data_IF_653493883470
#
_entry.id   IF_653493883470
#
_cell.length_a   1.000
_cell.length_b   1.000
_cell.length_c   1.000
_cell.angle_alpha   90.00
_cell.angle_beta   90.00
_cell.angle_gamma   90.00
#
_symmetry.space_group_name_H-M   'P 1'
#
loop_
_entity.id
_entity.type
_entity.pdbx_description
1 polymer ?
#
# COMPACT_ATOMS: atom_id res chain seq x y z
N UNK A 1 34.15 -38.33 -25.99
CA UNK A 1 32.25 -37.94 -25.92
C UNK A 1 31.73 -37.95 -24.61
N UNK A 2 32.35 -38.16 -23.46
CA UNK A 2 32.27 -37.84 -22.05
C UNK A 2 31.83 -36.08 -21.97
N UNK A 3 32.25 -35.48 -22.49
CA UNK A 3 32.32 -33.82 -21.58
C UNK A 3 31.02 -33.22 -22.38
N UNK A 4 30.69 -33.52 -23.46
CA UNK A 4 29.48 -32.49 -23.84
C UNK A 4 28.02 -33.03 -22.93
N UNK A 5 28.03 -34.15 -22.28
CA UNK A 5 26.75 -34.08 -21.44
C UNK A 5 26.97 -33.41 -20.20
N UNK A 6 28.20 -33.57 -19.74
CA UNK A 6 28.28 -32.48 -18.30
C UNK A 6 27.71 -30.73 -18.33
N UNK A 7 28.34 -30.22 -19.63
CA UNK A 7 28.14 -29.39 -19.62
C UNK A 7 26.59 -28.56 -19.73
N UNK A 8 25.97 -29.26 -20.89
CA UNK A 8 24.06 -29.37 -21.08
C UNK A 8 23.55 -29.45 -19.23
N UNK A 9 24.11 -30.19 -18.52
CA UNK A 9 23.09 -30.65 -16.88
C UNK A 9 24.27 -29.10 -16.37
N UNK A 10 25.28 -28.44 -16.44
CA UNK A 10 25.84 -27.64 -15.28
C UNK A 10 24.98 -26.30 -15.83
N UNK A 11 24.49 -26.16 -17.34
CA UNK A 11 23.40 -24.92 -17.95
C UNK A 11 22.02 -24.92 -17.20
N UNK A 12 21.62 -26.37 -17.34
CA UNK A 12 20.51 -26.44 -16.55
C UNK A 12 19.81 -26.08 -15.25
N UNK A 13 21.10 -26.44 -14.70
CA UNK A 13 21.19 -26.32 -13.08
C UNK A 13 21.57 -24.95 -12.81
N UNK A 14 21.62 -24.13 -13.97
CA UNK A 14 22.24 -22.67 -13.20
C UNK A 14 20.91 -21.83 -13.47
N UNK A 15 19.98 -22.08 -14.83
CA UNK A 15 19.03 -21.94 -14.71
C UNK A 15 18.10 -22.26 -14.38
N UNK A 16 18.06 -23.33 -13.56
CA UNK A 16 17.05 -22.86 -12.52
C UNK A 16 17.23 -22.42 -11.22
N UNK A 17 19.07 -22.29 -10.70
CA UNK A 17 18.66 -21.26 -9.79
C UNK A 17 18.66 -19.82 -10.16
N UNK A 18 18.79 -19.64 -11.49
CA UNK A 18 17.64 -18.21 -11.55
C UNK A 18 16.66 -17.61 -11.54
N UNK A 19 15.99 -18.97 -11.97
CA UNK A 19 14.51 -18.86 -11.85
C UNK A 19 13.94 -18.74 -10.62
N UNK A 20 14.19 -19.37 -9.52
CA UNK A 20 13.99 -19.47 -8.30
C UNK A 20 14.56 -18.25 -6.93
N UNK A 21 14.72 -16.99 -8.02
CA UNK A 21 15.26 -15.90 -7.09
C UNK A 21 14.33 -15.00 -6.65
N UNK A 22 13.16 -14.92 -7.35
CA UNK A 22 11.70 -13.32 -7.77
C UNK A 22 11.54 -13.85 -6.27
N UNK A 23 11.45 -13.99 -5.54
CA UNK A 23 10.67 -13.53 -4.31
C UNK A 23 10.17 -12.43 -4.07
N UNK A 24 8.98 -12.12 -4.31
CA UNK A 24 7.85 -10.98 -4.11
C UNK A 24 7.86 -11.42 -2.61
N UNK A 25 8.57 -10.34 -1.83
CA UNK A 25 8.71 -9.90 -0.62
C UNK A 25 7.57 -8.98 -0.63
N UNK A 26 6.28 -9.62 0.18
CA UNK A 26 5.03 -9.22 0.39
C UNK A 26 5.60 -8.23 1.37
N UNK A 27 5.44 -6.81 1.50
CA UNK A 27 5.50 -5.66 2.66
C UNK A 27 4.42 -5.39 3.38
N UNK A 28 4.06 -6.09 4.57
CA UNK A 28 2.54 -5.93 5.12
C UNK A 28 2.61 -4.19 5.41
N UNK A 29 1.41 -4.09 5.79
CA UNK A 29 0.51 -2.60 6.03
C UNK A 29 -0.09 -2.96 6.68
N UNK A 30 -0.47 -1.85 8.16
CA UNK A 30 -1.73 -2.42 8.43
C UNK A 30 -2.20 -0.30 8.79
N UNK A 31 -3.46 -0.35 9.42
CA UNK A 31 -4.04 0.80 9.50
C UNK A 31 -4.02 1.27 10.71
N UNK A 32 -3.89 1.86 11.52
CA UNK A 32 -3.71 2.20 12.67
C UNK A 32 -4.96 3.46 13.00
N UNK A 33 -6.14 3.01 13.64
CA UNK A 33 -7.04 3.81 13.57
C UNK A 33 -7.44 4.86 14.49
N UNK A 34 -6.80 4.55 15.92
CA UNK A 34 -6.58 6.09 17.11
C UNK A 34 -5.45 6.67 16.14
N UNK A 35 -3.66 6.67 15.55
CA UNK A 35 -3.42 7.10 15.15
C UNK A 35 -3.49 8.12 13.48
N UNK A 36 -4.68 7.21 12.80
CA UNK A 36 -4.82 7.98 11.63
C UNK A 36 -3.66 7.76 10.83
N UNK A 37 -2.82 6.69 10.80
CA UNK A 37 -1.82 6.19 10.08
C UNK A 37 -1.57 4.71 9.59
N UNK A 38 -0.84 4.84 8.24
CA UNK A 38 -0.56 4.02 7.86
C UNK A 38 0.39 3.43 8.01
N UNK A 39 1.26 2.15 8.77
CA UNK A 39 2.32 1.83 9.29
C UNK A 39 2.64 0.45 7.86
N UNK A 40 4.17 0.17 8.25
CA UNK A 40 4.60 -0.60 7.77
C UNK A 40 4.85 -1.80 8.88
N UNK A 41 5.02 -3.15 8.75
CA UNK A 41 5.19 -4.06 9.32
C UNK A 41 6.44 -4.62 9.54
N UNK A 42 7.53 -3.98 8.39
CA UNK A 42 8.92 -4.66 8.57
C UNK A 42 9.72 -3.95 7.98
N UNK A 43 9.02 -2.28 8.62
CA UNK A 43 10.14 -0.79 8.68
C UNK A 43 10.37 -0.76 7.03
N UNK A 44 9.22 -1.38 5.92
CA UNK A 44 9.21 -0.76 4.40
C UNK A 44 9.28 0.68 4.53
N UNK A 45 9.93 1.26 3.79
CA UNK A 45 9.59 2.42 3.74
C UNK A 45 8.03 3.09 2.60
N UNK A 46 7.62 4.06 3.09
CA UNK A 46 6.81 4.81 2.00
C UNK A 46 6.86 5.67 1.03
N UNK A 47 7.68 5.50 0.23
CA UNK A 47 7.52 6.24 -0.70
C UNK A 47 6.56 6.71 -1.85
N UNK A 48 5.28 5.86 -2.18
CA UNK A 48 4.06 6.40 -2.42
C UNK A 48 2.86 5.65 -2.46
N UNK A 49 1.88 6.13 -2.14
CA UNK A 49 0.06 5.98 -1.98
C UNK A 49 -0.44 6.09 -3.25
N UNK A 50 -1.06 5.26 -3.13
CA UNK A 50 -2.56 5.63 -3.90
C UNK A 50 -3.56 5.46 -3.19
N UNK A 51 -4.50 6.43 -2.96
CA UNK A 51 -5.76 6.52 -2.85
C UNK A 51 -6.68 6.52 -3.28
N UNK A 52 -7.68 5.58 -3.34
CA UNK A 52 -8.75 5.49 -4.55
C UNK A 52 -10.25 5.43 -3.63
N UNK A 53 -11.09 6.62 -3.83
CA UNK A 53 -12.20 6.35 -2.93
C UNK A 53 -13.36 5.08 -4.06
N UNK A 54 -13.66 4.11 -3.33
CA UNK A 54 -14.38 3.26 -4.08
C UNK A 54 -15.87 3.67 -3.64
N UNK A 55 -16.13 4.42 -2.98
CA UNK A 55 -17.70 4.77 -2.98
C UNK A 55 -18.38 5.65 -4.35
N UNK A 56 -19.93 5.10 -4.55
CA UNK A 56 -20.47 5.51 -5.54
C UNK A 56 -21.02 6.80 -5.25
N UNK A 57 -21.34 7.94 -5.94
CA UNK A 57 -21.98 8.98 -6.09
C UNK A 57 -23.63 8.88 -5.66
N UNK A 58 -24.17 9.97 -5.75
CA UNK A 58 -25.50 9.43 -5.68
C UNK A 58 -26.55 9.29 -7.08
N UNK A 59 -25.59 10.22 -7.89
CA UNK A 59 -25.58 9.80 -9.64
C UNK A 59 -25.50 8.94 -9.96
N UNK A 60 -24.98 7.68 -9.31
CA UNK A 60 -24.28 6.29 -9.59
C UNK A 60 -22.91 6.44 -10.05
N UNK A 61 -22.36 7.32 -9.60
CA UNK A 61 -20.99 7.57 -10.59
C UNK A 61 -20.01 7.33 -9.46
N UNK A 62 -18.95 6.66 -9.60
CA UNK A 62 -17.61 6.88 -8.84
C UNK A 62 -17.45 8.30 -8.07
N UNK A 63 -16.97 8.90 -7.18
CA UNK A 63 -16.04 9.69 -6.98
C UNK A 63 -14.73 9.62 -8.05
N UNK A 64 -14.44 11.03 -8.10
CA UNK A 64 -13.17 10.99 -8.84
C UNK A 64 -11.91 10.18 -8.33
N UNK A 65 -11.03 9.74 -9.58
CA UNK A 65 -10.32 8.85 -9.24
C UNK A 65 -8.99 9.28 -8.85
N UNK A 66 -8.56 7.97 -8.11
CA UNK A 66 -7.30 8.45 -7.24
C UNK A 66 -6.00 9.12 -7.31
N UNK A 67 -5.85 9.48 -5.96
CA UNK A 67 -4.97 10.53 -5.78
C UNK A 67 -3.60 10.13 -5.14
N UNK A 68 -2.55 9.97 -5.90
CA UNK A 68 -0.88 9.26 -5.58
C UNK A 68 -0.11 10.84 -4.86
N UNK A 69 0.06 10.10 -3.96
CA UNK A 69 1.05 10.54 -2.61
C UNK A 69 2.40 10.09 -3.20
N UNK A 70 3.25 10.80 -3.54
CA UNK A 70 4.53 10.51 -3.67
C UNK A 70 5.37 11.24 -2.56
N UNK A 71 6.82 10.87 -2.12
CA UNK A 71 7.78 10.88 -1.47
C UNK A 71 8.99 11.88 -2.68
N UNK A 72 9.05 12.94 -2.02
CA UNK A 72 9.81 14.05 -3.05
C UNK A 72 11.32 14.23 -2.19
N UNK A 73 11.64 13.45 -1.10
CA UNK A 73 13.05 13.27 -0.66
C UNK A 73 13.62 12.38 -0.85
N UNK A 74 14.83 11.84 -0.42
CA UNK A 74 15.60 10.53 -0.24
C UNK A 74 14.80 9.45 -0.35
N UNK A 75 14.31 8.40 -1.57
CA UNK A 75 14.10 7.69 -0.89
C UNK A 75 14.21 6.70 0.34
N UNK A 76 15.18 6.37 0.66
CA UNK A 76 16.01 6.09 2.04
C UNK A 76 15.77 6.29 3.45
N UNK A 77 15.13 7.84 3.11
CA UNK A 77 14.94 8.70 4.10
C UNK A 77 13.03 8.57 4.44
N UNK A 78 12.38 7.97 3.35
CA UNK A 78 11.07 8.59 3.66
C UNK A 78 10.89 7.13 4.52
N UNK A 79 9.95 7.83 5.13
CA UNK A 79 9.00 7.21 6.42
C UNK A 79 8.52 5.95 6.48
N UNK A 80 8.78 5.09 7.37
CA UNK A 80 7.83 3.75 7.46
C UNK A 80 6.43 3.98 8.12
N UNK A 81 5.59 5.42 8.34
CA UNK A 81 4.51 5.26 8.44
C UNK A 81 3.91 6.95 7.81
N UNK A 82 3.06 6.70 7.59
CA UNK A 82 1.98 7.98 6.84
C UNK A 82 1.04 8.44 7.82
N UNK A 83 1.12 9.61 8.39
CA UNK A 83 0.21 10.18 8.70
C UNK A 83 -1.06 10.95 8.55
N UNK A 84 -2.20 11.10 8.41
CA UNK A 84 -3.29 11.49 7.42
C UNK A 84 -3.82 12.45 8.73
N UNK A 85 -3.69 12.62 9.86
CA UNK A 85 -3.45 13.72 10.41
C UNK A 85 -2.61 14.85 10.32
N UNK A 86 -1.25 14.53 10.25
CA UNK A 86 -0.33 15.48 10.09
C UNK A 86 0.72 15.21 9.07
N UNK A 87 0.67 15.07 7.64
CA UNK A 87 1.17 14.84 6.44
C UNK A 87 2.39 15.61 6.48
N UNK A 88 3.11 14.80 6.35
CA UNK A 88 4.82 15.15 6.26
C UNK A 88 5.07 16.05 4.85
N UNK A 89 5.47 17.00 4.74
CA UNK A 89 6.00 18.33 3.80
C UNK A 89 6.11 17.52 2.93
N UNK A 90 7.42 16.65 2.83
CA UNK A 90 8.25 15.99 1.46
C UNK A 90 7.10 15.06 0.72
N UNK A 91 5.94 14.42 1.60
CA UNK A 91 4.70 14.08 0.73
C UNK A 91 4.08 15.10 -0.54
N UNK A 92 4.24 15.03 -1.50
CA UNK A 92 3.14 16.02 -2.62
C UNK A 92 2.49 14.46 -3.58
N UNK A 93 1.20 14.95 -3.79
CA UNK A 93 0.28 14.55 -5.16
C UNK A 93 1.62 14.56 -6.27
N UNK A 94 1.18 13.45 -7.30
CA UNK A 94 2.32 13.48 -8.61
C UNK A 94 2.10 14.61 -9.12
N UNK A 95 1.08 15.60 -9.67
CA UNK A 95 1.11 16.81 -9.95
C UNK A 95 2.03 17.53 -9.40
N UNK A 96 2.44 17.62 -8.28
CA UNK A 96 3.72 18.42 -7.65
C UNK A 96 3.22 19.39 -6.32
N UNK A 97 1.71 19.21 -6.43
CA UNK A 97 1.39 20.14 -5.27
C UNK A 97 1.39 19.28 -3.81
N UNK A 98 1.83 20.23 -3.09
CA UNK A 98 1.62 19.36 -1.46
C UNK A 98 0.42 18.87 -0.95
N UNK A 99 0.93 17.30 -0.75
CA UNK A 99 0.05 16.88 0.03
C UNK A 99 -0.70 16.89 1.36
N UNK A 100 -0.04 18.26 1.82
CA UNK A 100 -0.51 18.19 3.46
C UNK A 100 -2.11 18.95 3.75
N UNK A 101 -2.92 19.52 2.73
CA UNK A 101 -4.55 19.60 2.88
C UNK A 101 -5.74 18.19 2.58
N UNK A 102 -4.66 17.23 2.08
CA UNK A 102 -5.46 15.72 1.45
C UNK A 102 -6.42 15.64 3.20
N UNK A 103 -7.48 15.11 3.14
CA UNK A 103 -8.81 14.86 3.68
C UNK A 103 -9.43 14.02 3.38
N UNK A 104 -10.01 12.62 3.64
CA UNK A 104 -10.78 11.70 3.31
C UNK A 104 -12.33 12.50 3.10
N UNK A 105 -12.46 12.16 2.61
CA UNK A 105 -14.08 12.46 2.56
C UNK A 105 -15.23 11.92 3.86
N UNK A 106 -16.23 12.62 3.69
CA UNK A 106 -17.27 11.64 5.22
C UNK A 106 -18.15 10.63 4.12
N UNK A 107 -18.03 9.23 5.38
CA UNK A 107 -19.36 8.33 5.00
C UNK A 107 -18.76 7.72 3.62
N UNK A 108 -17.53 7.90 3.60
CA UNK A 108 -16.92 7.11 2.17
C UNK A 108 -15.73 5.96 2.29
N UNK A 109 -15.71 4.59 0.97
CA UNK A 109 -14.93 3.82 1.63
C UNK A 109 -13.96 3.78 0.48
N UNK A 110 -12.72 4.02 1.36
CA UNK A 110 -11.11 3.88 0.40
C UNK A 110 -10.57 2.99 0.00
N UNK A 111 -9.69 2.52 -0.99
CA UNK A 111 -8.58 1.43 -1.15
C UNK A 111 -7.41 2.13 -1.03
N UNK A 112 -6.74 1.99 -0.16
CA UNK A 112 -5.20 2.61 -0.13
C UNK A 112 -4.29 1.60 -0.44
N UNK A 113 -2.93 1.65 -1.34
CA UNK A 113 -2.30 0.43 -1.97
C UNK A 113 -0.71 1.39 -1.77
N UNK A 114 -0.05 1.24 -1.31
CA UNK A 114 1.76 1.65 -1.26
C UNK A 114 1.98 0.65 -2.76
N UNK A 115 2.29 1.96 -4.03
CA UNK A 115 2.88 1.49 -5.11
C UNK A 115 4.55 1.90 -5.08
N UNK A 116 5.08 1.27 -5.24
CA UNK A 116 6.78 1.22 -5.42
C UNK A 116 7.79 0.05 -5.86
N UNK A 117 8.52 0.24 -6.71
CA UNK A 117 9.54 -1.05 -6.73
C UNK A 117 8.87 -1.82 -7.38
N UNK A 118 8.22 -2.10 -8.67
CA UNK A 118 7.62 -2.75 -9.46
C UNK A 118 6.92 -4.24 -9.01
N UNK A 119 6.74 -3.86 -7.61
CA UNK A 119 5.21 -5.46 -7.35
C UNK A 119 4.58 -4.83 -6.88
N UNK A 120 3.52 -5.25 -6.66
CA UNK A 120 1.72 -4.94 -6.24
C UNK A 120 1.92 -4.96 -4.87
N UNK A 121 1.74 -3.49 -4.63
CA UNK A 121 1.18 -3.14 -3.74
C UNK A 121 0.38 -3.84 -2.92
N UNK A 122 0.66 -3.66 -1.20
CA UNK A 122 -0.38 -3.82 -0.13
C UNK A 122 -1.13 -3.02 -0.57
N UNK A 123 -2.74 -3.46 -0.30
CA UNK A 123 -4.04 -2.93 -0.47
C UNK A 123 -4.53 -3.27 0.77
N UNK A 124 -5.05 -1.83 1.67
CA UNK A 124 -5.73 -1.79 2.34
C UNK A 124 -7.01 -1.20 2.29
N UNK A 125 -8.56 -0.88 2.64
CA UNK A 125 -9.48 -0.65 2.43
C UNK A 125 -10.04 -0.25 3.89
N UNK A 126 -10.78 1.06 3.60
CA UNK A 126 -10.98 2.00 5.05
C UNK A 126 -12.41 2.49 4.72
N UNK A 127 -13.02 2.47 6.24
CA UNK A 127 -14.44 3.27 6.28
C UNK A 127 -14.15 4.74 6.81
N UNK A 128 -14.57 5.74 6.55
CA UNK A 128 -14.81 6.64 7.12
C UNK A 128 -15.94 7.06 7.89
N UNK A 129 -16.03 7.83 8.98
CA UNK A 129 -17.24 8.70 9.48
C UNK A 129 -17.77 10.03 8.77
N UNK A 130 -18.87 10.59 9.41
CA UNK A 130 -19.29 11.83 8.91
C UNK A 130 -18.42 12.92 9.09
N UNK A 131 -17.55 13.09 9.82
CA UNK A 131 -15.87 14.05 9.56
C UNK A 131 -15.28 13.33 8.95
N UNK A 132 -14.74 12.36 8.19
CA UNK A 132 -13.72 11.66 7.08
C UNK A 132 -13.00 10.98 8.49
N UNK A 133 -13.20 10.75 9.43
CA UNK A 133 -11.94 10.35 10.02
C UNK A 133 -12.22 8.12 9.75
N UNK A 134 -11.29 7.62 9.39
CA UNK A 134 -11.09 5.98 9.76
C UNK A 134 -11.56 5.59 10.74
N UNK A 135 -12.75 4.74 10.68
CA UNK A 135 -13.51 4.14 12.15
C UNK A 135 -13.44 2.46 11.85
N UNK A 136 -13.00 1.96 10.46
CA UNK A 136 -12.84 0.57 9.96
C UNK A 136 -11.63 0.29 9.34
N UNK A 137 -11.22 -0.67 9.19
CA UNK A 137 -10.13 -1.23 8.16
C UNK A 137 -10.26 -2.44 8.10
N UNK A 138 -9.36 -2.93 7.05
CA UNK A 138 -9.49 -4.57 6.50
C UNK A 138 -8.20 -4.79 7.06
N UNK A 139 -7.09 -3.93 7.49
CA UNK A 139 -6.08 -4.53 8.57
C UNK A 139 -5.65 -3.58 9.44
N UNK A 140 -6.21 -4.12 10.71
CA UNK A 140 -6.38 -2.74 11.65
C UNK A 140 -4.69 -3.29 12.64
N UNK A 141 -4.01 -4.28 11.90
CA UNK A 141 -2.59 -5.07 12.55
C UNK A 141 -2.20 -5.82 11.61
N UNK A 142 -0.52 -5.96 12.26
CA UNK A 142 0.39 -6.84 11.38
C UNK A 142 -0.14 -8.52 11.41
N UNK A 143 0.21 -8.73 10.35
CA UNK A 143 -0.02 -10.42 10.10
C UNK A 143 -1.18 -10.88 9.76
N UNK A 144 -2.35 -9.93 9.24
CA UNK A 144 -3.13 -10.24 8.66
C UNK A 144 -3.52 -11.02 7.26
N UNK A 145 -3.65 -11.82 6.89
CA UNK A 145 -3.79 -12.07 5.48
C UNK A 145 -4.92 -11.22 4.79
N UNK A 146 -4.72 -10.91 3.49
CA UNK A 146 -5.50 -9.92 2.62
C UNK A 146 -6.87 -10.98 3.01
N UNK A 147 -7.56 -10.29 3.45
CA UNK A 147 -9.09 -10.75 3.79
C UNK A 147 -9.94 -10.62 2.44
N UNK A 148 -10.71 -11.42 1.92
CA UNK A 148 -11.77 -11.33 0.88
C UNK A 148 -12.28 -10.28 0.85
N UNK A 149 -13.07 -10.14 -0.11
CA UNK A 149 -13.51 -8.66 -0.43
C UNK A 149 -14.20 -7.87 0.39
N UNK A 150 -14.89 -8.48 1.64
CA UNK A 150 -15.82 -8.02 2.58
C UNK A 150 -14.76 -8.09 4.36
N UNK A 151 -13.80 -8.37 4.17
CA UNK A 151 -13.00 -8.48 5.37
C UNK A 151 -12.87 -7.60 6.16
N UNK A 152 -13.50 -6.20 6.61
CA UNK A 152 -13.55 -5.35 7.36
C UNK A 152 -13.87 -6.25 9.23
N UNK A 153 -12.42 -5.89 9.54
CA UNK A 153 -12.45 -6.29 11.07
C UNK A 153 -12.87 -5.16 11.94
N UNK A 154 -13.88 -5.38 13.10
CA UNK A 154 -13.83 -4.20 13.25
C UNK A 154 -13.06 -4.52 15.02
N UNK A 155 -12.88 -3.10 15.01
CA UNK A 155 -11.45 -2.85 16.13
C UNK A 155 -12.43 -2.68 17.53
N UNK A 156 -11.86 -3.61 18.48
CA UNK A 156 -12.95 -3.39 19.54
C UNK A 156 -12.44 -2.25 20.16
N UNK A 157 -13.33 -1.33 20.61
CA UNK A 157 -13.28 -0.26 21.60
C UNK A 157 -12.58 -0.37 22.96
#
# INVERSE_FOLDING_TARGET
>A
MRNRKIRKYGFLLILSILLSSCKTTDHQFYFDINKQSIKSCDNERIVKLLIQNDSIKPDGFLYEGGKFLVWKGNPSLAPDEFSFININKDFHYFEGKSAKDFKFKSNCKYTIEKSGGGNPSFKIRILTDSLGKVYKTTHPTCGLKSLEEDGYVNVPN
#
